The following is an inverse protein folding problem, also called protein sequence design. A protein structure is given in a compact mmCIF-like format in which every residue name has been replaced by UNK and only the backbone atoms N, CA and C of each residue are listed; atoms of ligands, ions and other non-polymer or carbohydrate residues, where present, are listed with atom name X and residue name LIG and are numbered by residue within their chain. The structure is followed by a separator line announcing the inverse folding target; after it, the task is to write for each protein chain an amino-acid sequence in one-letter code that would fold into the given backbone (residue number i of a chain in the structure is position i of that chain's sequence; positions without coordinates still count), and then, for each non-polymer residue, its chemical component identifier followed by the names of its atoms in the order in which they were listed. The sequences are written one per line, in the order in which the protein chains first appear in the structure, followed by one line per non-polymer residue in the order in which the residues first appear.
data_IF_198946492205
#
_entry.id   IF_198946492205
#
_cell.length_a   1.000
_cell.length_b   1.000
_cell.length_c   1.000
_cell.angle_alpha   90.00
_cell.angle_beta   90.00
_cell.angle_gamma   90.00
#
_symmetry.space_group_name_H-M   'P 1'
#
loop_
_entity.id
_entity.type
_entity.pdbx_description
1 polymer ?
#
# COMPACT_ATOMS: atom_id res chain seq x y z
N UNK A 1 -13.94 -24.60 8.38
CA UNK A 1 -14.72 -25.26 7.53
C UNK A 1 -13.30 -25.27 6.29
N UNK A 2 -13.73 -26.87 5.64
CA UNK A 2 -12.41 -27.12 4.82
C UNK A 2 -11.88 -26.62 3.76
N UNK A 3 -12.65 -25.59 2.75
CA UNK A 3 -12.11 -24.67 2.31
C UNK A 3 -11.48 -23.76 2.33
N UNK A 4 -11.42 -23.24 3.81
CA UNK A 4 -10.69 -22.16 4.47
C UNK A 4 -8.60 -22.97 4.74
N UNK A 5 -9.40 -24.67 5.48
CA UNK A 5 -8.30 -24.74 5.25
C UNK A 5 -7.09 -25.49 4.42
N UNK A 6 -7.96 -25.36 3.48
CA UNK A 6 -7.24 -25.17 1.60
C UNK A 6 -6.47 -23.80 1.59
N UNK A 7 -7.11 -22.48 1.40
CA UNK A 7 -6.39 -21.73 1.19
C UNK A 7 -5.49 -21.94 1.75
N UNK A 8 -5.22 -22.03 2.61
CA UNK A 8 -3.87 -21.69 4.29
C UNK A 8 -3.17 -21.94 3.73
N UNK A 9 -2.61 -23.46 2.94
CA UNK A 9 -1.72 -24.36 2.41
C UNK A 9 -1.73 -23.38 1.25
N UNK A 10 -2.01 -22.75 0.53
CA UNK A 10 -1.44 -22.47 -0.92
C UNK A 10 -0.03 -21.20 -0.71
N UNK A 11 0.90 -21.15 -1.68
CA UNK A 11 1.82 -20.42 -1.35
C UNK A 11 2.18 -19.76 -2.54
N UNK A 12 3.40 -18.90 -3.03
CA UNK A 12 3.91 -18.65 -4.13
C UNK A 12 4.40 -19.99 -4.63
N UNK A 13 5.23 -20.99 -3.68
CA UNK A 13 6.14 -22.40 -4.17
C UNK A 13 5.41 -23.37 -4.54
N UNK A 14 3.92 -22.91 -3.90
CA UNK A 14 2.76 -24.32 -4.68
C UNK A 14 2.17 -23.75 -6.07
N UNK A 15 3.40 -23.08 -6.59
CA UNK A 15 3.37 -22.84 -8.83
C UNK A 15 4.62 -23.37 -9.23
N UNK A 16 4.64 -23.75 -9.98
CA UNK A 16 5.50 -24.56 -10.53
C UNK A 16 6.35 -23.37 -11.96
N UNK A 17 5.60 -22.72 -12.67
CA UNK A 17 5.33 -21.19 -13.17
C UNK A 17 4.76 -20.29 -12.96
N UNK A 18 5.51 -19.18 -13.37
CA UNK A 18 4.64 -18.05 -13.17
C UNK A 18 3.79 -17.66 -13.73
N UNK A 19 3.43 -18.24 -14.69
CA UNK A 19 1.51 -18.49 -15.62
C UNK A 19 0.31 -18.97 -14.50
N UNK A 20 1.44 -19.77 -14.00
CA UNK A 20 0.38 -20.67 -12.92
C UNK A 20 -0.12 -19.93 -11.57
N UNK A 21 1.31 -19.08 -11.68
CA UNK A 21 1.16 -18.18 -9.85
C UNK A 21 -0.16 -16.88 -10.77
N UNK A 22 -0.02 -16.80 -11.28
CA UNK A 22 -0.67 -15.15 -12.04
C UNK A 22 -2.26 -15.71 -11.96
N UNK A 23 -2.37 -16.85 -13.02
CA UNK A 23 -3.27 -17.12 -13.29
C UNK A 23 -4.24 -17.73 -11.45
N UNK A 24 -3.65 -18.30 -10.49
CA UNK A 24 -4.61 -18.33 -9.27
C UNK A 24 -4.60 -16.76 -8.63
N UNK A 25 -3.75 -16.20 -8.66
CA UNK A 25 -3.59 -14.43 -8.14
C UNK A 25 -5.01 -14.18 -9.14
N UNK A 26 -5.01 -13.89 -10.24
CA UNK A 26 -6.59 -13.49 -10.95
C UNK A 26 -7.60 -14.24 -10.49
N UNK A 27 -7.74 -15.69 -10.62
CA UNK A 27 -8.88 -16.48 -9.21
C UNK A 27 -8.61 -16.30 -8.29
N UNK A 28 -8.03 -16.03 -7.53
CA UNK A 28 -8.43 -15.25 -5.88
C UNK A 28 -8.84 -13.78 -6.08
N UNK A 29 -8.71 -13.11 -7.25
CA UNK A 29 -9.39 -11.74 -6.90
C UNK A 29 -10.94 -11.87 -7.62
N UNK A 30 -11.22 -12.68 -8.56
CA UNK A 30 -12.00 -13.25 -9.07
C UNK A 30 -12.66 -13.57 -7.68
N UNK A 31 -12.86 -14.63 -6.70
CA UNK A 31 -12.75 -15.28 -5.83
C UNK A 31 -13.24 -14.11 -4.91
N UNK A 32 -12.66 -13.48 -5.19
CA UNK A 32 -12.69 -11.98 -3.29
C UNK A 32 -13.63 -11.39 -4.10
N UNK A 33 -14.19 -10.81 -5.48
CA UNK A 33 -15.33 -10.05 -5.63
C UNK A 33 -16.46 -10.76 -5.69
N UNK A 34 -16.54 -12.21 -5.97
CA UNK A 34 -17.69 -12.72 -5.44
C UNK A 34 -18.03 -12.88 -4.04
N UNK A 35 -16.93 -12.62 -3.22
CA UNK A 35 -17.43 -12.77 -1.67
C UNK A 35 -17.70 -11.58 -1.21
N UNK A 36 -17.13 -10.50 -1.25
CA UNK A 36 -16.77 -9.53 -0.75
C UNK A 36 -18.77 -8.78 -0.97
N UNK A 37 -18.82 -8.04 0.04
CA UNK A 37 -20.19 -6.99 -0.49
C UNK A 37 -19.63 -5.70 -1.40
N UNK A 38 -20.38 -4.98 -1.89
CA UNK A 38 -20.37 -3.39 -2.70
C UNK A 38 -20.00 -2.72 -2.11
N UNK A 39 -20.72 -2.41 -0.99
CA UNK A 39 -20.14 -1.53 -0.01
C UNK A 39 -18.67 -1.42 0.40
N UNK A 40 -18.34 -2.93 0.80
CA UNK A 40 -16.98 -3.44 1.73
C UNK A 40 -15.58 -2.82 0.41
N UNK A 41 -16.15 -3.15 -1.20
CA UNK A 41 -15.34 -3.05 -2.35
C UNK A 41 -15.41 -1.76 -1.99
N UNK A 42 -16.09 -0.88 -2.25
CA UNK A 42 -16.34 0.64 -2.49
C UNK A 42 -15.33 1.34 -1.44
N UNK A 43 -15.42 0.55 -0.04
CA UNK A 43 -15.00 1.72 1.06
C UNK A 43 -13.44 1.06 1.05
N UNK A 44 -12.96 -0.48 0.85
CA UNK A 44 -11.76 -0.26 0.10
C UNK A 44 -11.15 0.41 -0.87
N UNK A 45 -11.63 0.72 -1.76
CA UNK A 45 -10.98 1.56 -2.53
C UNK A 45 -11.24 3.26 -2.30
N UNK A 46 -12.22 3.86 -1.30
CA UNK A 46 -11.87 5.60 -1.27
C UNK A 46 -11.55 5.68 0.20
N UNK A 47 -11.20 4.77 1.02
CA UNK A 47 -11.06 4.97 1.94
C UNK A 47 -9.83 4.11 2.71
N UNK A 48 -9.74 2.84 2.62
CA UNK A 48 -8.19 1.99 3.10
C UNK A 48 -7.01 2.02 2.02
N UNK A 49 -7.55 1.96 0.76
CA UNK A 49 -6.25 2.03 0.12
C UNK A 49 -5.63 3.20 -0.01
N UNK A 50 -6.45 4.26 -0.38
CA UNK A 50 -5.86 6.03 0.47
C UNK A 50 -5.00 6.36 1.54
N UNK A 51 -5.25 5.59 2.68
CA UNK A 51 -4.95 5.29 3.72
C UNK A 51 -3.83 4.57 4.26
N UNK A 52 -3.79 3.67 3.58
CA UNK A 52 -2.06 3.00 3.59
C UNK A 52 -1.81 3.56 2.63
N UNK A 53 -1.87 3.64 1.52
CA UNK A 53 -0.79 4.51 0.95
C UNK A 53 -0.11 5.99 1.53
N UNK A 54 -0.63 6.69 2.47
CA UNK A 54 -0.62 7.80 3.23
C UNK A 54 0.51 7.11 4.36
N UNK A 55 -0.08 6.18 4.94
CA UNK A 55 0.77 5.38 5.80
C UNK A 55 2.14 5.03 5.59
N UNK A 56 2.16 4.60 4.44
CA UNK A 56 3.31 3.91 3.80
C UNK A 56 3.95 5.32 3.66
N UNK A 57 3.90 6.09 2.77
CA UNK A 57 4.61 6.83 2.76
C UNK A 57 5.48 7.95 3.79
N UNK A 58 4.29 8.29 5.07
CA UNK A 58 4.74 8.77 6.28
C UNK A 58 6.03 7.73 7.01
N UNK A 59 5.87 6.66 6.94
CA UNK A 59 6.80 6.14 7.04
C UNK A 59 8.01 5.82 6.40
N UNK A 60 8.07 5.81 5.12
CA UNK A 60 9.39 6.16 4.30
C UNK A 60 10.10 7.68 4.67
N UNK A 61 9.13 8.81 4.80
CA UNK A 61 9.81 9.81 4.81
C UNK A 61 10.21 10.06 6.36
N UNK A 62 9.61 9.33 7.75
CA UNK A 62 10.29 9.44 9.06
C UNK A 62 11.39 8.18 8.80
N UNK A 63 11.74 7.47 8.24
CA UNK A 63 12.82 6.62 8.14
C UNK A 63 12.85 5.62 8.62
N UNK A 64 11.57 4.69 9.08
CA UNK A 64 11.28 4.11 10.26
C UNK A 64 11.61 2.19 9.83
N UNK A 65 11.13 2.13 8.79
CA UNK A 65 11.79 0.89 7.96
C UNK A 65 13.67 0.55 7.54
N UNK A 66 14.05 1.70 7.37
CA UNK A 66 15.65 1.80 7.68
C UNK A 66 15.81 1.68 8.94
N UNK A 67 15.33 2.54 9.90
CA UNK A 67 16.10 2.77 11.16
C UNK A 67 16.32 1.50 11.85
N UNK A 68 14.47 0.73 11.38
CA UNK A 68 14.40 -0.62 11.73
C UNK A 68 14.82 -1.65 11.81
N UNK A 69 15.49 -1.67 10.66
CA UNK A 69 16.21 -2.43 9.70
C UNK A 69 17.81 -2.68 10.08
N UNK A 70 18.18 -1.58 10.90
CA UNK A 70 19.78 -1.25 11.48
C UNK A 70 19.47 -1.79 12.77
N UNK A 71 18.79 -1.96 13.32
CA UNK A 71 18.38 -2.56 14.20
C UNK A 71 18.86 -4.53 14.47
N UNK A 72 18.69 -4.82 13.21
CA UNK A 72 18.30 -5.82 12.94
C UNK A 72 16.96 -6.96 12.75
N UNK A 73 15.98 -5.75 12.10
CA UNK A 73 14.84 -5.98 11.81
C UNK A 73 13.76 -7.43 13.29
N UNK A 74 14.66 -6.72 14.22
CA UNK A 74 14.06 -7.72 15.72
C UNK A 74 13.21 -6.77 16.21
N UNK A 75 12.30 -7.81 16.50
CA UNK A 75 10.51 -7.45 17.12
C UNK A 75 10.98 -5.92 17.78
N UNK A 76 10.01 -5.08 18.28
CA UNK A 76 9.94 -3.84 18.32
C UNK A 76 8.89 -3.35 18.74
N UNK A 77 8.40 -3.02 20.38
CA UNK A 77 7.26 -2.28 20.90
C UNK A 77 6.80 -0.48 20.02
N UNK A 78 5.50 -0.62 20.14
CA UNK A 78 5.53 0.80 19.57
C UNK A 78 5.83 1.93 19.79
N UNK A 79 6.02 1.81 21.25
CA UNK A 79 6.79 2.88 22.03
C UNK A 79 8.38 2.94 21.37
N UNK A 80 9.02 1.81 21.02
CA UNK A 80 10.57 2.18 20.82
C UNK A 80 10.83 2.27 19.70
N UNK A 81 9.70 1.80 18.75
CA UNK A 81 9.60 2.67 17.79
C UNK A 81 8.99 3.75 17.80
N UNK A 82 7.96 4.40 18.44
CA UNK A 82 8.52 6.05 18.31
C UNK A 82 9.37 6.26 18.79
N UNK A 83 10.35 6.01 19.57
CA UNK A 83 11.37 6.84 19.80
C UNK A 83 12.62 7.14 19.43
N UNK A 84 12.22 5.49 18.65
CA UNK A 84 13.77 5.40 17.29
C UNK A 84 13.56 6.40 16.39
N UNK A 85 12.38 7.04 15.75
CA UNK A 85 12.00 7.56 14.70
C UNK A 85 11.96 9.09 15.16
N UNK A 86 11.65 9.68 16.79
CA UNK A 86 10.98 10.38 17.59
C UNK A 86 9.51 11.12 16.98
N UNK A 87 8.75 10.12 16.73
CA UNK A 87 7.62 10.41 16.93
C UNK A 87 7.13 10.65 18.08
N UNK A 88 6.19 12.00 18.07
CA UNK A 88 5.71 12.13 19.86
C UNK A 88 4.65 11.64 19.86
N UNK A 89 3.40 11.23 18.89
CA UNK A 89 2.44 10.92 18.95
C UNK A 89 2.23 9.52 19.01
N UNK A 90 2.44 8.60 20.29
CA UNK A 90 2.39 7.46 20.12
C UNK A 90 1.42 6.88 19.74
N UNK A 91 0.18 7.33 20.31
CA UNK A 91 -0.94 6.61 19.79
C UNK A 91 -1.45 6.54 18.39
N UNK A 92 -1.15 7.72 18.00
CA UNK A 92 -1.22 7.72 16.23
C UNK A 92 -0.63 6.81 15.86
N UNK A 93 0.89 6.21 16.14
CA UNK A 93 1.59 5.52 15.10
C UNK A 93 1.02 4.46 15.72
N UNK A 94 0.84 3.75 16.86
CA UNK A 94 0.00 2.78 17.41
C UNK A 94 -0.68 2.11 16.41
N UNK A 95 -1.91 2.84 15.71
CA UNK A 95 -3.55 3.35 15.07
C UNK A 95 -2.54 2.95 13.81
N UNK A 96 -1.82 3.40 13.14
CA UNK A 96 -1.18 3.30 11.72
C UNK A 96 -0.35 2.38 11.89
N UNK A 97 0.36 1.58 12.79
CA UNK A 97 0.70 0.28 12.26
C UNK A 97 -0.17 -1.02 12.78
N UNK A 98 -1.38 -0.96 13.38
CA UNK A 98 -2.11 -1.54 13.48
C UNK A 98 -2.81 -1.65 12.22
N UNK A 99 -2.98 -0.54 11.65
CA UNK A 99 -3.45 -0.37 10.09
C UNK A 99 -2.81 -1.05 8.78
N UNK A 100 -1.20 -0.82 9.54
CA UNK A 100 -0.15 -1.79 8.30
C UNK A 100 -0.25 -2.88 8.62
N UNK A 101 -0.03 -3.26 9.83
CA UNK A 101 -0.67 -4.95 10.32
C UNK A 101 -1.96 -5.34 9.37
N UNK A 102 -2.80 -5.02 9.72
CA UNK A 102 -3.72 -5.56 8.41
C UNK A 102 -3.95 -5.77 7.68
N UNK A 103 -2.58 -5.08 6.46
CA UNK A 103 -2.21 -5.40 5.34
C UNK A 103 -0.87 -5.84 4.98
N UNK A 104 -0.58 -6.50 6.24
CA UNK A 104 0.51 -7.39 5.78
C UNK A 104 2.17 -6.92 5.90
N UNK A 105 1.91 -5.13 6.10
CA UNK A 105 3.46 -4.67 5.79
C UNK A 105 4.14 -4.81 6.60
N UNK A 106 3.74 -5.03 7.95
CA UNK A 106 4.07 -5.38 9.54
C UNK A 106 3.41 -6.23 9.73
N UNK A 107 3.73 -7.08 10.95
CA UNK A 107 3.45 -8.41 11.78
C UNK A 107 3.20 -8.04 13.04
N UNK A 108 1.81 -8.11 13.46
CA UNK A 108 1.52 -7.47 15.35
C UNK A 108 1.52 -9.02 15.83
N UNK A 109 2.83 -9.19 16.69
CA UNK A 109 3.37 -10.12 17.16
C UNK A 109 2.60 -10.36 18.74
N UNK A 110 2.51 -9.17 19.39
CA UNK A 110 1.75 -9.01 20.56
C UNK A 110 1.06 -8.03 20.53
N UNK A 111 0.58 -7.73 21.28
CA UNK A 111 -0.63 -6.20 21.62
C UNK A 111 0.77 -5.08 21.50
N UNK A 112 0.61 -3.72 20.44
CA UNK A 112 1.60 -2.89 20.37
C UNK A 112 3.21 -3.43 20.27
N UNK A 113 3.05 -4.64 19.80
CA UNK A 113 4.54 -5.28 19.24
C UNK A 113 4.57 -6.01 17.83
N UNK A 114 5.90 -5.09 17.41
CA UNK A 114 5.57 -5.39 15.51
C UNK A 114 6.81 -6.15 15.58
N UNK A 115 6.80 -6.84 13.96
CA UNK A 115 7.89 -7.29 12.95
C UNK A 115 7.95 -6.85 11.74
N UNK A 116 8.61 -6.42 11.10
CA UNK A 116 9.08 -5.86 9.49
C UNK A 116 9.10 -7.28 9.03
N UNK A 117 7.94 -7.23 7.91
CA UNK A 117 7.64 -8.62 6.96
C UNK A 117 8.66 -8.35 5.56
N UNK A 118 8.30 -8.98 4.92
CA UNK A 118 9.14 -9.06 3.41
C UNK A 118 8.44 -7.69 2.41
N UNK A 119 7.08 -7.63 2.87
CA UNK A 119 6.88 -6.65 1.87
C UNK A 119 7.51 -5.02 2.67
N UNK A 120 7.39 -4.82 3.84
CA UNK A 120 7.99 -3.65 4.31
C UNK A 120 9.51 -3.54 4.45
N UNK A 121 10.14 -4.68 3.83
CA UNK A 121 11.57 -5.03 3.46
C UNK A 121 11.53 -4.50 1.84
N UNK A 122 10.66 -5.20 1.00
CA UNK A 122 10.62 -4.66 0.06
C UNK A 122 10.36 -3.15 -0.83
N UNK A 123 9.63 -2.17 0.30
CA UNK A 123 9.80 -0.86 0.50
C UNK A 123 10.89 -0.07 0.72
N UNK A 124 12.27 -0.96 0.80
CA UNK A 124 13.53 -0.50 1.04
C UNK A 124 14.40 -0.52 -0.18
N UNK A 125 13.99 -1.65 -1.10
CA UNK A 125 14.22 -1.63 -2.53
C UNK A 125 13.84 -0.07 -3.72
N UNK A 126 14.04 -0.70 -4.71
CA UNK A 126 13.52 0.57 -5.86
C UNK A 126 12.08 0.51 -5.97
N UNK A 127 11.25 -0.82 -5.07
CA UNK A 127 9.88 -0.78 -4.77
C UNK A 127 9.20 0.03 -3.77
N UNK A 128 9.72 0.85 -3.46
CA UNK A 128 9.61 2.32 -2.60
C UNK A 128 9.37 3.35 -3.00
N UNK A 129 10.26 2.79 -4.30
CA UNK A 129 10.72 4.74 -4.85
C UNK A 129 8.93 4.95 -5.70
N UNK A 130 8.16 3.55 -5.88
CA UNK A 130 7.03 4.11 -6.39
C UNK A 130 6.02 4.34 -5.93
N UNK A 131 6.08 4.65 -4.25
CA UNK A 131 5.03 5.60 -3.72
C UNK A 131 5.91 7.05 -3.58
N UNK A 132 6.95 7.25 -3.86
CA UNK A 132 7.14 8.48 -4.00
C UNK A 132 6.86 9.06 -5.05
N UNK A 133 7.15 8.37 -6.31
CA UNK A 133 6.73 8.91 -7.74
C UNK A 133 5.20 8.89 -7.22
N UNK A 134 4.52 8.20 -6.73
CA UNK A 134 2.85 8.27 -6.49
C UNK A 134 2.60 9.64 -6.23
N UNK A 135 3.24 9.98 -5.29
CA UNK A 135 3.18 11.35 -4.55
C UNK A 135 3.66 12.64 -5.29
N UNK A 136 5.27 12.56 -5.67
CA UNK A 136 5.44 13.78 -6.78
C UNK A 136 4.98 13.99 -7.63
N UNK A 137 4.22 12.74 -8.61
CA UNK A 137 3.69 12.95 -9.60
C UNK A 137 1.97 12.52 -9.76
N UNK A 138 2.00 11.12 -9.57
CA UNK A 138 0.66 10.36 -10.38
C UNK A 138 -0.44 11.04 -9.42
N UNK A 139 -0.39 11.13 -8.23
CA UNK A 139 -1.63 11.82 -7.39
C UNK A 139 -2.02 12.80 -7.88
N UNK A 140 -1.59 13.66 -7.98
CA UNK A 140 -2.07 14.95 -8.69
C UNK A 140 -2.91 14.16 -10.08
N UNK A 141 -2.15 14.02 -10.62
CA UNK A 141 -2.53 13.54 -12.13
C UNK A 141 -3.93 12.81 -11.83
N UNK A 142 -3.96 11.81 -10.89
CA UNK A 142 -5.11 11.61 -11.11
C UNK A 142 -6.34 12.29 -10.13
N UNK A 143 -6.27 12.76 -8.92
CA UNK A 143 -7.33 14.12 -8.55
C UNK A 143 -7.62 14.86 -9.51
N UNK A 144 -6.94 15.58 -10.47
CA UNK A 144 -7.43 16.15 -11.60
C UNK A 144 -7.75 15.26 -12.54
N UNK A 145 -8.09 14.20 -13.17
CA UNK A 145 -9.17 13.27 -14.25
C UNK A 145 -10.36 14.00 -14.13
N UNK A 146 -11.32 14.25 -13.04
CA UNK A 146 -12.51 14.63 -13.56
C UNK A 146 -12.68 15.72 -13.57
N UNK A 147 -12.03 16.41 -13.18
CA UNK A 147 -11.97 18.34 -13.34
C UNK A 147 -11.42 18.08 -15.30
N UNK A 148 -10.28 18.07 -15.48
CA UNK A 148 -9.94 18.24 -16.62
C UNK A 148 -10.97 17.67 -17.84
N UNK A 149 -11.28 16.47 -17.49
CA UNK A 149 -12.20 15.92 -18.80
C UNK A 149 -13.43 16.61 -18.68
N UNK A 150 -13.92 17.31 -17.25
CA UNK A 150 -14.87 18.10 -17.38
C UNK A 150 -14.98 19.34 -18.61
N UNK A 151 -13.67 20.17 -18.26
CA UNK A 151 -13.01 21.27 -18.55
C UNK A 151 -13.36 21.29 -20.33
N UNK A 152 -12.60 19.92 -20.59
CA UNK A 152 -12.39 19.99 -22.18
C UNK A 152 -13.79 19.32 -22.92
N UNK A 153 -15.00 19.30 -22.15
CA UNK A 153 -16.00 18.33 -22.40
C UNK A 153 -16.13 16.78 -23.13
N UNK A 154 -15.14 16.51 -22.66
CA UNK A 154 -14.71 14.69 -22.87
C UNK A 154 -14.24 14.46 -24.14
N UNK A 155 -13.20 15.65 -24.90
CA UNK A 155 -12.92 15.62 -26.40
C UNK A 155 -11.48 15.39 -26.27
N UNK A 156 -11.09 14.46 -27.29
CA UNK A 156 -9.55 14.31 -27.15
C UNK A 156 -9.24 15.50 -26.59
N UNK A 157 -7.44 15.74 -26.20
CA UNK A 157 -6.84 16.86 -26.42
C UNK A 157 -6.11 17.77 -28.03
N UNK A 158 -6.05 18.74 -27.88
CA UNK A 158 -5.71 19.19 -29.27
C UNK A 158 -4.77 18.77 -29.67
N UNK A 159 -3.45 18.55 -28.80
CA UNK A 159 -1.99 18.10 -29.16
C UNK A 159 -1.80 17.39 -27.78
N UNK A 160 -0.34 16.73 -28.05
CA UNK A 160 0.22 16.39 -26.76
C UNK A 160 0.18 17.42 -25.85
N UNK A 161 0.56 18.28 -25.86
CA UNK A 161 0.96 19.49 -25.37
C UNK A 161 -0.10 19.79 -24.16
N UNK A 162 -1.41 19.52 -25.16
CA UNK A 162 -2.88 20.17 -24.13
C UNK A 162 -3.04 19.26 -23.61
N UNK A 163 -2.37 18.13 -23.50
CA UNK A 163 -2.56 16.77 -22.44
C UNK A 163 -2.84 17.34 -20.87
N UNK A 164 -3.38 16.34 -20.14
CA UNK A 164 -3.76 16.37 -18.86
C UNK A 164 -2.34 16.23 -18.28
N UNK A 165 -1.12 15.77 -19.09
CA UNK A 165 0.07 15.14 -18.30
C UNK A 165 0.49 16.72 -17.94
N UNK A 166 1.15 17.49 -19.09
CA UNK A 166 1.36 18.67 -19.27
C UNK A 166 1.44 20.01 -18.75
N UNK A 167 -0.35 20.00 -18.13
CA UNK A 167 -1.14 20.64 -17.40
C UNK A 167 -1.19 20.98 -16.40
N UNK A 168 -0.64 19.81 -15.71
CA UNK A 168 -1.22 19.44 -13.97
C UNK A 168 0.07 18.94 -13.56
N UNK A 169 1.41 18.69 -14.48
CA UNK A 169 2.68 18.36 -14.07
C UNK A 169 3.34 19.18 -14.52
N UNK A 170 3.61 20.74 -13.89
CA UNK A 170 4.52 21.43 -14.45
C UNK A 170 6.29 20.85 -13.69
N UNK A 171 6.88 20.00 -14.63
CA UNK A 171 8.01 19.18 -14.06
C UNK A 171 8.79 20.52 -14.37
#
# INVERSE_FOLDING_TARGET
MEAIQMLRTISQESFTTNRDRVEAINSCQALLTRLQDPFERIWEVVIDVPALTASVKLYQDVGLFHSWKELGCVQQSCRDLAELIGFKQVDVLSRILKHLAAHAIVEEVATDTYKQTRLSDALLTSAGAGIDYFYDTSAKLYLSLPEYFRSHSYDPPSSPLDGLFPTHLRL
#
